data_IF_077634208873
#
_entry.id   IF_077634208873
#
_cell.length_a   1.000
_cell.length_b   1.000
_cell.length_c   1.000
_cell.angle_alpha   90.00
_cell.angle_beta   90.00
_cell.angle_gamma   90.00
#
_symmetry.space_group_name_H-M   'P 1'
#
loop_
_entity.id
_entity.type
_entity.pdbx_description
1 polymer ?
#
# COMPACT_ATOMS: atom_id res chain seq x y z
N UNK A 1 -13.32 -21.43 1.96
CA UNK A 1 -13.24 -20.04 1.76
C UNK A 1 -14.52 -19.15 1.97
N UNK A 2 -15.71 -19.74 1.41
CA UNK A 2 -16.96 -18.74 1.99
C UNK A 2 -17.12 -18.22 3.15
N UNK A 3 -16.95 -19.06 4.37
CA UNK A 3 -17.37 -18.99 5.49
C UNK A 3 -16.20 -18.48 6.36
N UNK A 4 -15.19 -18.19 5.51
CA UNK A 4 -14.04 -17.47 6.33
C UNK A 4 -13.32 -16.08 6.37
N UNK A 5 -14.22 -15.06 4.92
CA UNK A 5 -13.87 -13.83 4.21
C UNK A 5 -15.83 -13.13 4.02
N UNK A 6 -15.98 -12.12 4.57
CA UNK A 6 -17.08 -11.83 5.06
C UNK A 6 -16.94 -9.97 4.53
N UNK A 7 -17.95 -9.65 4.01
CA UNK A 7 -18.60 -7.88 3.79
C UNK A 7 -18.23 -7.63 5.54
N UNK A 8 -17.67 -6.47 6.05
CA UNK A 8 -17.84 -5.61 6.91
C UNK A 8 -19.07 -4.32 6.62
N UNK A 9 -18.67 -4.10 5.95
CA UNK A 9 -19.01 -2.34 5.74
C UNK A 9 -19.35 -2.60 4.07
N UNK A 10 -20.36 -1.83 3.92
CA UNK A 10 -20.39 -1.15 2.40
C UNK A 10 -20.28 0.39 2.13
N UNK A 11 -19.22 1.09 1.25
CA UNK A 11 -18.65 2.14 1.13
C UNK A 11 -19.36 2.49 0.52
N UNK A 12 -19.70 3.99 -0.15
CA UNK A 12 -19.51 5.03 -1.26
C UNK A 12 -18.47 5.50 -1.66
N UNK A 13 -18.00 5.30 -3.27
CA UNK A 13 -17.33 5.59 -3.77
C UNK A 13 -17.47 6.98 -4.20
N UNK A 14 -17.53 7.27 -6.04
CA UNK A 14 -17.71 8.56 -6.50
C UNK A 14 -18.90 8.46 -7.64
N UNK A 15 -19.18 6.53 -7.66
CA UNK A 15 -20.22 5.71 -8.33
C UNK A 15 -21.18 6.00 -7.13
N UNK A 16 -22.70 5.94 -7.55
CA UNK A 16 -23.75 5.65 -6.49
C UNK A 16 -24.27 4.75 -5.94
N UNK A 17 -23.09 3.18 -6.84
CA UNK A 17 -23.13 1.95 -6.13
C UNK A 17 -22.10 1.57 -5.13
N UNK A 18 -22.57 1.78 -3.57
CA UNK A 18 -21.43 1.87 -2.51
C UNK A 18 -21.16 -0.22 -3.04
N UNK A 19 -19.64 -0.38 -2.62
CA UNK A 19 -18.97 -1.21 -2.89
C UNK A 19 -18.68 -1.88 -1.26
N UNK A 20 -17.82 -3.20 -1.21
CA UNK A 20 -18.28 -3.82 -0.36
C UNK A 20 -16.39 -4.12 0.31
N UNK A 21 -16.60 -3.51 1.85
CA UNK A 21 -15.23 -3.58 2.45
C UNK A 21 -15.15 -4.89 3.33
N UNK A 22 -14.35 -5.98 2.72
CA UNK A 22 -13.98 -7.47 3.37
C UNK A 22 -13.46 -7.10 4.37
N UNK A 23 -13.64 -8.03 5.22
CA UNK A 23 -12.63 -8.36 6.36
C UNK A 23 -12.83 -10.09 6.74
N UNK A 24 -11.44 -10.67 7.12
CA UNK A 24 -11.14 -12.29 7.52
C UNK A 24 -11.79 -12.54 9.24
N UNK A 25 -12.35 -13.63 9.28
CA UNK A 25 -12.69 -14.05 10.73
C UNK A 25 -11.31 -14.31 11.08
N UNK A 26 -10.51 -14.29 12.23
CA UNK A 26 -9.34 -14.14 12.53
C UNK A 26 -8.72 -15.60 13.32
N UNK A 27 -7.57 -15.65 12.33
CA UNK A 27 -7.21 -17.07 12.35
C UNK A 27 -8.09 -17.95 11.36
N UNK A 28 -8.53 -17.82 10.33
CA UNK A 28 -9.56 -18.54 9.24
C UNK A 28 -8.37 -18.50 8.02
N UNK A 29 -7.92 -17.07 7.58
CA UNK A 29 -7.31 -16.54 6.74
C UNK A 29 -5.72 -16.58 6.68
N UNK A 30 -5.01 -17.35 6.88
CA UNK A 30 -3.33 -17.25 6.32
C UNK A 30 -2.74 -17.31 4.84
N UNK A 31 -2.75 -16.27 4.22
CA UNK A 31 -1.80 -16.29 3.47
C UNK A 31 -0.14 -16.59 3.43
N UNK A 32 0.45 -16.81 4.37
CA UNK A 32 1.57 -16.89 4.70
C UNK A 32 2.13 -18.71 4.87
N UNK A 33 1.04 -19.45 4.28
CA UNK A 33 1.80 -20.98 4.99
C UNK A 33 3.17 -20.95 4.59
N UNK A 34 3.59 -20.62 3.64
CA UNK A 34 4.54 -21.25 3.03
C UNK A 34 5.84 -20.35 3.72
N UNK A 35 6.50 -21.67 4.06
CA UNK A 35 8.21 -21.26 4.40
C UNK A 35 8.79 -19.80 3.90
N UNK A 36 9.56 -19.04 3.84
CA UNK A 36 10.09 -18.05 4.01
C UNK A 36 11.62 -18.48 4.51
N UNK A 37 12.36 -18.69 2.61
CA UNK A 37 13.85 -19.07 3.12
C UNK A 37 14.70 -17.26 3.00
N UNK A 38 14.40 -16.30 2.86
CA UNK A 38 15.37 -15.53 2.21
C UNK A 38 15.21 -14.82 3.48
N UNK A 39 16.13 -13.89 4.25
CA UNK A 39 16.26 -12.55 4.42
C UNK A 39 15.92 -11.44 4.27
N UNK A 40 15.29 -10.93 5.14
CA UNK A 40 14.85 -9.73 4.60
C UNK A 40 15.86 -8.53 4.47
N UNK A 41 15.77 -7.76 3.77
CA UNK A 41 16.93 -6.35 3.49
C UNK A 41 16.01 -5.24 3.35
N UNK A 42 16.62 -4.02 3.98
CA UNK A 42 16.56 -2.70 3.42
C UNK A 42 17.67 -2.11 2.42
N UNK A 43 16.54 -1.66 1.31
CA UNK A 43 17.57 -0.88 0.75
C UNK A 43 16.92 0.78 0.44
N UNK A 44 17.52 1.21 0.97
CA UNK A 44 17.13 2.76 0.92
C UNK A 44 17.58 3.49 -0.80
N UNK A 45 16.70 4.59 -0.65
CA UNK A 45 16.36 4.67 -2.40
C UNK A 45 16.88 6.65 -2.03
N UNK A 46 18.39 6.75 -2.17
CA UNK A 46 18.72 7.96 -1.98
C UNK A 46 18.34 9.13 -3.00
N UNK A 47 18.06 8.72 -3.65
CA UNK A 47 16.99 9.70 -4.91
C UNK A 47 15.71 9.95 -4.56
N UNK A 48 15.45 9.49 -3.69
CA UNK A 48 13.81 10.03 -3.28
C UNK A 48 14.11 10.05 -1.86
N UNK A 49 13.57 11.15 -1.53
CA UNK A 49 13.77 11.43 0.11
C UNK A 49 12.85 10.88 1.06
N UNK A 50 13.47 10.55 1.99
CA UNK A 50 12.82 9.38 2.88
C UNK A 50 12.12 7.56 2.37
N UNK A 51 12.71 7.52 0.94
CA UNK A 51 11.98 6.50 0.87
C UNK A 51 12.78 5.29 0.70
N UNK A 52 12.36 3.98 0.60
CA UNK A 52 13.27 2.98 0.93
C UNK A 52 12.52 1.78 0.85
N UNK A 53 13.26 0.20 -0.13
CA UNK A 53 12.69 -0.53 -0.20
C UNK A 53 12.64 -1.77 1.21
N UNK A 54 11.99 -2.53 1.19
CA UNK A 54 12.18 -3.87 2.26
C UNK A 54 12.46 -5.13 1.24
N UNK A 55 13.02 -5.64 0.77
CA UNK A 55 13.39 -7.11 -0.30
C UNK A 55 12.98 -8.12 1.20
N UNK A 56 12.21 -8.89 -0.40
CA UNK A 56 11.59 -10.35 0.37
C UNK A 56 10.98 -10.38 1.61
N UNK A 57 9.92 -9.20 1.76
CA UNK A 57 8.80 -9.60 2.95
C UNK A 57 7.97 -10.58 2.38
N UNK A 58 7.59 -10.84 1.43
CA UNK A 58 7.09 -11.71 1.11
C UNK A 58 8.15 -13.13 -0.30
N UNK A 59 7.56 -14.43 0.19
CA UNK A 59 7.99 -15.23 -0.79
C UNK A 59 6.50 -14.92 -1.81
N UNK A 60 7.37 -15.61 -3.35
CA UNK A 60 6.59 -15.34 -4.40
C UNK A 60 5.15 -16.19 -4.32
N UNK A 61 5.08 -17.70 -3.62
CA UNK A 61 4.22 -17.90 -3.30
C UNK A 61 2.64 -17.29 -2.70
N UNK A 62 3.42 -16.32 -1.25
CA UNK A 62 3.10 -15.84 -0.07
C UNK A 62 2.17 -14.70 -0.78
N UNK A 63 3.02 -14.01 -1.85
CA UNK A 63 2.41 -13.18 -2.83
C UNK A 63 1.11 -13.89 -3.72
N UNK A 64 1.47 -14.77 -4.67
CA UNK A 64 0.03 -15.47 -5.21
C UNK A 64 -1.13 -16.10 -4.51
N UNK A 65 -0.71 -16.66 -3.09
CA UNK A 65 -1.66 -16.22 -2.21
C UNK A 65 -2.61 -15.51 -1.91
N UNK A 66 -2.38 -14.70 -2.07
CA UNK A 66 -2.88 -13.10 -1.55
C UNK A 66 -3.41 -12.67 -2.73
N UNK A 67 -3.24 -12.67 -4.12
CA UNK A 67 -3.57 -12.31 -5.35
C UNK A 67 -4.31 -13.32 -5.47
N UNK A 68 -4.67 -14.70 -5.73
CA UNK A 68 -5.48 -15.47 -5.39
C UNK A 68 -6.96 -15.15 -4.33
N UNK A 69 -6.90 -15.39 -3.54
CA UNK A 69 -7.81 -13.97 -2.21
C UNK A 69 -8.16 -13.38 -2.82
N UNK A 70 -7.57 -12.21 -3.05
CA UNK A 70 -8.23 -10.67 -3.65
C UNK A 70 -8.53 -11.23 -4.74
N UNK A 71 -8.19 -11.78 -5.91
CA UNK A 71 -9.32 -11.88 -7.26
C UNK A 71 -10.68 -13.19 -6.97
N UNK A 72 -10.63 -13.51 -5.97
CA UNK A 72 -11.79 -14.26 -5.65
C UNK A 72 -13.47 -13.35 -4.56
N UNK A 73 -12.59 -12.07 -3.85
CA UNK A 73 -12.94 -11.31 -3.44
C UNK A 73 -13.71 -10.06 -4.49
N UNK A 74 -13.25 -9.98 -5.74
CA UNK A 74 -13.69 -9.11 -7.08
C UNK A 74 -13.07 -7.56 -6.96
N UNK A 75 -12.64 -6.93 -7.56
CA UNK A 75 -11.83 -5.97 -7.86
C UNK A 75 -13.56 -5.21 -8.56
N UNK A 76 -12.91 -3.79 -8.16
CA UNK A 76 -14.24 -3.02 -8.74
C UNK A 76 -13.08 -1.49 -9.30
N UNK A 77 -14.13 -0.55 -10.50
CA UNK A 77 -13.47 0.08 -10.58
C UNK A 77 -13.65 1.57 -9.85
N UNK A 78 -14.52 1.66 -8.87
CA UNK A 78 -14.86 2.97 -7.87
C UNK A 78 -14.18 2.98 -6.64
N UNK A 79 -13.82 3.89 -6.21
CA UNK A 79 -13.12 3.61 -4.70
C UNK A 79 -13.58 4.44 -3.34
N UNK A 80 -14.04 3.94 -2.48
CA UNK A 80 -14.73 5.04 -0.97
C UNK A 80 -13.62 5.63 -0.74
N UNK A 81 -12.19 5.62 -0.71
CA UNK A 81 -11.13 6.16 -0.13
C UNK A 81 -9.68 6.98 -0.32
N UNK A 82 -10.20 6.79 -2.03
CA UNK A 82 -9.13 6.89 -3.10
C UNK A 82 -9.49 7.83 -4.15
N UNK A 83 -8.58 8.53 -5.11
CA UNK A 83 -9.25 9.38 -5.94
C UNK A 83 -10.12 8.30 -7.03
N UNK A 84 -10.69 9.24 -7.64
CA UNK A 84 -11.94 8.67 -8.92
C UNK A 84 -11.18 7.93 -9.92
N UNK A 85 -11.60 7.49 -10.57
CA UNK A 85 -10.89 6.35 -11.58
C UNK A 85 -10.96 7.00 -12.80
N UNK A 86 -11.08 8.10 -13.11
CA UNK A 86 -10.49 9.23 -14.16
C UNK A 86 -8.98 9.80 -13.97
N UNK A 87 -8.41 9.56 -12.72
CA UNK A 87 -7.28 10.05 -12.21
C UNK A 87 -6.31 8.60 -11.71
N UNK A 88 -6.80 7.54 -11.12
CA UNK A 88 -6.23 6.53 -11.05
C UNK A 88 -5.96 5.23 -11.92
N UNK A 89 -7.10 4.83 -12.89
CA UNK A 89 -7.48 3.89 -14.39
C UNK A 89 -7.26 2.73 -13.90
N UNK A 90 -7.11 2.38 -12.31
CA UNK A 90 -7.24 0.85 -11.68
C UNK A 90 -8.04 0.45 -11.12
N UNK A 91 -8.54 -0.67 -10.77
CA UNK A 91 -9.62 -0.92 -10.15
C UNK A 91 -9.08 -1.51 -8.86
N UNK A 92 -10.08 -2.26 -7.56
CA UNK A 92 -9.59 -1.91 -6.19
C UNK A 92 -10.37 -2.71 -5.49
N UNK A 93 -9.95 -3.02 -4.54
CA UNK A 93 -11.10 -3.96 -3.31
C UNK A 93 -10.61 -3.51 -1.96
N UNK A 94 -10.94 -3.33 -1.18
CA UNK A 94 -10.56 -3.11 0.29
C UNK A 94 -10.93 -3.94 1.29
N UNK A 95 -9.99 -4.79 1.88
CA UNK A 95 -9.53 -5.53 2.82
C UNK A 95 -9.39 -5.43 4.05
N UNK A 96 -10.24 -4.85 5.39
CA UNK A 96 -9.71 -4.71 6.73
C UNK A 96 -9.40 -6.24 7.13
N UNK A 97 -7.60 -6.62 7.17
CA UNK A 97 -7.38 -7.93 7.39
C UNK A 97 -7.21 -7.67 8.91
N UNK A 98 -7.19 -9.10 9.58
CA UNK A 98 -7.12 -9.28 10.94
C UNK A 98 -5.78 -9.52 11.43
N UNK A 99 -5.46 -8.65 12.81
CA UNK A 99 -3.65 -9.23 12.89
C UNK A 99 -3.00 -9.91 13.27
N UNK A 100 -3.39 -11.22 12.91
CA UNK A 100 -2.44 -11.92 12.12
C UNK A 100 -1.74 -11.73 10.65
N UNK A 101 -3.03 -11.21 10.13
CA UNK A 101 -2.05 -10.72 8.42
C UNK A 101 -1.18 -9.56 8.67
N UNK A 102 -1.57 -8.42 8.98
CA UNK A 102 -0.99 -7.48 9.55
C UNK A 102 0.35 -7.35 10.18
N UNK A 103 0.05 -8.30 11.39
CA UNK A 103 0.98 -7.93 12.17
C UNK A 103 2.09 -8.93 11.97
N UNK A 104 2.15 -9.77 11.06
CA UNK A 104 2.78 -10.82 10.51
C UNK A 104 4.17 -9.77 9.62
N UNK A 105 3.34 -8.85 8.70
CA UNK A 105 4.25 -8.56 8.12
C UNK A 105 4.90 -7.17 8.62
N UNK A 106 4.32 -6.26 10.06
CA UNK A 106 4.51 -5.91 10.75
C UNK A 106 5.86 -6.61 11.34
N UNK A 107 6.11 -7.43 12.10
CA UNK A 107 6.68 -8.82 12.61
C UNK A 107 8.43 -8.27 11.45
N UNK A 108 8.09 -8.34 10.62
CA UNK A 108 9.17 -8.97 9.36
C UNK A 108 9.65 -7.78 9.36
N UNK A 109 9.17 -6.55 9.03
CA UNK A 109 9.40 -5.19 8.85
C UNK A 109 9.86 -4.25 10.01
N UNK A 110 9.45 -4.57 11.43
CA UNK A 110 9.94 -3.65 12.50
C UNK A 110 11.58 -3.05 12.54
N UNK A 111 12.15 -4.26 12.43
CA UNK A 111 13.66 -4.25 12.97
C UNK A 111 14.79 -3.35 11.97
N UNK A 112 13.56 -3.17 10.67
CA UNK A 112 14.40 -2.70 9.22
C UNK A 112 13.68 -1.35 9.40
N UNK A 113 13.03 -0.70 9.74
CA UNK A 113 12.06 0.71 9.99
C UNK A 113 12.70 1.72 11.09
N UNK A 114 14.14 2.21 10.96
CA UNK A 114 14.90 3.30 12.26
C UNK A 114 13.85 4.78 12.06
N UNK A 115 13.13 5.08 11.17
CA UNK A 115 12.32 6.35 10.69
C UNK A 115 11.64 7.07 12.15
N UNK A 116 11.93 8.19 12.70
CA UNK A 116 11.26 8.77 13.79
C UNK A 116 10.36 10.15 13.27
N UNK A 117 9.36 10.93 13.19
CA UNK A 117 9.17 11.70 13.25
C UNK A 117 8.55 12.87 14.34
N UNK A 118 9.20 13.60 14.20
CA UNK A 118 8.72 15.10 15.14
C UNK A 118 8.77 13.85 16.77
N UNK A 119 9.56 12.91 17.07
CA UNK A 119 9.91 12.25 18.37
C UNK A 119 8.80 10.92 18.03
N UNK A 120 8.20 10.65 17.26
CA UNK A 120 7.43 9.68 17.52
C UNK A 120 8.08 8.53 16.60
N UNK A 121 7.24 7.43 16.68
CA UNK A 121 7.96 6.22 16.21
C UNK A 121 6.75 5.28 15.68
N UNK A 122 7.04 4.28 14.75
CA UNK A 122 6.17 3.56 13.97
C UNK A 122 5.82 2.41 15.31
N UNK A 123 4.49 2.23 14.91
CA UNK A 123 3.89 1.46 16.18
C UNK A 123 3.08 -0.32 15.53
N UNK A 124 2.79 0.11 14.30
CA UNK A 124 2.31 -0.90 12.86
C UNK A 124 1.68 -0.43 11.79
N UNK A 125 1.04 -1.51 11.32
CA UNK A 125 0.58 -0.86 9.61
C UNK A 125 -1.34 -0.98 10.12
N UNK A 126 -1.31 -0.04 9.12
CA UNK A 126 -3.05 0.15 9.58
C UNK A 126 -4.22 -0.95 8.82
N UNK A 127 -4.98 -1.73 9.55
CA UNK A 127 -5.01 -3.12 8.80
C UNK A 127 -6.35 -2.85 7.67
N UNK A 128 -6.42 -1.63 7.01
CA UNK A 128 -6.98 -1.36 6.15
C UNK A 128 -6.03 -1.59 5.03
N UNK A 129 -6.39 -2.71 4.05
CA UNK A 129 -5.19 -2.83 3.13
C UNK A 129 -6.23 -2.59 1.55
N UNK A 130 -5.55 -1.64 0.76
CA UNK A 130 -6.51 -1.52 -0.15
C UNK A 130 -5.53 -2.06 -1.36
N UNK A 131 -6.38 -2.90 -2.28
CA UNK A 131 -5.50 -4.17 -2.99
C UNK A 131 -6.12 -2.83 -4.51
N UNK A 132 -5.07 -3.33 -5.56
CA UNK A 132 -5.10 -2.47 -6.71
C UNK A 132 -4.67 -3.53 -7.87
N UNK A 133 -5.18 -3.34 -8.99
CA UNK A 133 -5.17 -4.04 -9.98
C UNK A 133 -4.84 -3.05 -11.48
N UNK A 134 -4.30 -3.06 -12.08
CA UNK A 134 -3.84 -2.75 -13.24
C UNK A 134 -3.78 -3.65 -14.91
N UNK A 135 -4.20 -3.52 -15.62
CA UNK A 135 -4.34 -3.66 -16.41
C UNK A 135 -3.36 -2.89 -17.51
N UNK A 136 -3.28 -3.70 -18.26
CA UNK A 136 -2.68 -2.57 -20.19
C UNK A 136 -3.49 -1.20 -20.34
N UNK A 137 -2.69 0.06 -20.53
CA UNK A 137 -3.09 1.16 -20.72
C UNK A 137 -3.41 1.95 -18.94
N UNK A 138 -3.51 1.05 -18.23
CA UNK A 138 -3.75 2.10 -16.83
C UNK A 138 -2.39 2.71 -16.22
N UNK A 139 -2.78 3.50 -15.38
CA UNK A 139 -1.45 4.59 -14.70
C UNK A 139 -2.26 5.17 -13.40
N UNK A 140 -1.39 5.52 -12.55
CA UNK A 140 -2.14 6.58 -11.59
C UNK A 140 -1.73 8.00 -11.57
N UNK A 141 -1.84 9.06 -11.92
CA UNK A 141 -1.68 10.24 -12.52
C UNK A 141 -1.03 10.63 -11.33
N UNK A 142 0.06 11.51 -11.20
CA UNK A 142 0.65 12.31 -10.17
C UNK A 142 -0.19 12.64 -9.16
N UNK A 143 -0.09 12.41 -7.72
CA UNK A 143 -0.94 12.62 -6.45
C UNK A 143 0.20 12.53 -5.04
N UNK A 144 -0.63 12.54 -4.32
CA UNK A 144 0.14 12.58 -2.14
C UNK A 144 -0.77 11.72 -1.51
N UNK A 145 -0.60 10.88 -1.31
CA UNK A 145 -1.41 9.82 -0.06
C UNK A 145 -1.83 10.91 1.17
N UNK A 146 -2.67 10.59 1.39
CA UNK A 146 -3.61 11.70 2.73
C UNK A 146 -3.05 10.66 3.83
N UNK A 147 -3.12 11.42 4.86
CA UNK A 147 -2.69 10.93 6.13
C UNK A 147 -4.03 10.07 7.06
N UNK A 148 -4.13 8.89 7.77
CA UNK A 148 -4.74 8.41 7.82
C UNK A 148 -4.85 8.15 9.28
N UNK A 149 -5.96 7.87 10.32
CA UNK A 149 -6.36 6.69 11.50
C UNK A 149 -6.14 5.49 11.66
N UNK A 150 -5.53 4.69 12.53
CA UNK A 150 -5.49 3.26 12.30
C UNK A 150 -6.52 2.71 12.42
N UNK A 151 -7.06 1.48 11.35
CA UNK A 151 -8.64 1.41 11.06
C UNK A 151 -8.19 -0.33 11.54
N UNK A 152 -9.20 -0.72 12.09
CA UNK A 152 -9.57 -2.24 12.60
C UNK A 152 -10.98 -2.73 12.72
N UNK A 153 -11.76 -3.92 12.61
CA UNK A 153 -12.66 -4.40 12.81
C UNK A 153 -12.81 -5.05 14.72
N UNK A 154 -13.46 -4.33 15.24
CA UNK A 154 -13.48 -4.64 17.08
C UNK A 154 -14.95 -4.95 16.85
N UNK A 155 -14.93 -6.09 18.09
CA UNK A 155 -16.19 -6.74 17.83
C UNK A 155 -17.14 -6.94 16.93
N UNK A 156 -16.58 -7.24 15.91
CA UNK A 156 -17.54 -7.05 14.39
C UNK A 156 -17.88 -5.74 13.84
N UNK A 157 -17.48 -4.90 14.67
CA UNK A 157 -18.02 -3.52 13.60
C UNK A 157 -16.56 -2.84 13.27
N UNK A 158 -16.30 -2.09 12.08
CA UNK A 158 -15.15 -1.16 11.41
C UNK A 158 -14.83 -0.36 12.04
N UNK A 159 -14.13 -0.31 12.92
CA UNK A 159 -13.45 1.54 13.29
C UNK A 159 -12.69 2.09 12.57
N UNK A 160 -12.95 3.32 12.45
CA UNK A 160 -12.35 4.20 11.54
C UNK A 160 -10.64 4.32 12.29
N UNK A 161 -10.92 4.81 13.35
CA UNK A 161 -9.30 5.76 14.76
C UNK A 161 -9.96 4.20 15.85
N UNK A 162 -9.22 3.24 15.09
CA UNK A 162 -8.99 2.38 16.37
C UNK A 162 -7.69 2.04 17.03
N UNK A 163 -7.55 3.12 16.76
CA UNK A 163 -5.97 3.91 17.84
C UNK A 163 -6.33 5.52 17.93
N UNK A 164 -6.25 5.78 18.81
CA UNK A 164 -6.90 7.31 19.10
C UNK A 164 -4.90 7.71 19.53
N UNK A 165 -4.66 8.52 18.81
CA UNK A 165 -3.42 9.07 19.01
C UNK A 165 -2.49 8.71 18.01
N UNK A 166 -2.84 8.01 17.14
CA UNK A 166 -1.75 7.16 16.15
C UNK A 166 -2.17 8.00 14.68
N UNK A 167 -1.42 8.08 13.70
CA UNK A 167 -1.81 8.71 12.87
C UNK A 167 -0.48 8.30 11.50
N UNK A 168 -0.98 7.63 10.15
CA UNK A 168 0.13 7.33 9.38
C UNK A 168 0.32 8.02 8.69
N UNK A 169 2.19 8.14 8.99
CA UNK A 169 2.84 8.92 7.98
C UNK A 169 3.88 8.14 7.10
N UNK A 170 3.79 6.99 6.47
CA UNK A 170 4.56 6.67 5.64
C UNK A 170 3.56 5.77 4.94
N UNK A 171 3.29 5.62 3.39
CA UNK A 171 2.82 4.89 2.72
C UNK A 171 3.39 3.37 2.43
N UNK A 172 2.99 2.49 2.79
CA UNK A 172 3.35 1.10 2.91
C UNK A 172 2.72 -0.27 1.88
N UNK A 173 3.83 0.38 0.41
CA UNK A 173 3.12 -0.21 -0.91
C UNK A 173 3.85 -1.73 -0.94
N UNK A 174 3.34 -2.71 -1.14
CA UNK A 174 3.28 -4.39 -0.88
C UNK A 174 2.94 -4.56 -2.73
N UNK A 175 4.23 -5.39 -3.07
CA UNK A 175 4.29 -5.95 -4.79
C UNK A 175 3.87 -7.10 -4.73
N UNK A 176 2.50 -7.18 -5.45
CA UNK A 176 2.20 -8.86 -5.86
C UNK A 176 2.31 -9.43 -6.55
N UNK A 177 2.62 -9.03 -7.54
CA UNK A 177 3.22 -8.77 -9.03
C UNK A 177 4.36 -7.99 -9.28
N UNK A 178 5.60 -8.44 -10.72
CA UNK A 178 6.50 -7.81 -10.92
C UNK A 178 6.64 -8.66 -13.01
N UNK A 179 5.66 -9.45 -13.06
CA UNK A 179 5.91 -9.65 -14.81
C UNK A 179 5.34 -8.84 -15.90
N UNK A 180 5.28 -7.47 -15.76
CA UNK A 180 4.53 -6.52 -16.24
C UNK A 180 6.03 -5.47 -16.69
N UNK A 181 5.29 -5.14 -18.18
CA UNK A 181 6.50 -3.69 -18.71
C UNK A 181 5.76 -2.44 -18.50
N UNK A 182 6.58 -1.28 -17.73
CA UNK A 182 6.12 -0.20 -17.06
C UNK A 182 5.48 -0.34 -15.49
N UNK A 183 5.05 0.42 -14.80
CA UNK A 183 4.50 0.30 -14.02
C UNK A 183 5.43 0.58 -12.96
N UNK A 184 6.61 1.53 -13.23
CA UNK A 184 7.05 1.98 -11.69
C UNK A 184 6.52 2.63 -11.23
N UNK A 185 6.66 2.64 -9.65
CA UNK A 185 6.39 3.97 -8.97
C UNK A 185 7.44 5.08 -9.18
N UNK A 186 6.54 5.89 -9.54
CA UNK A 186 7.22 7.65 -10.32
C UNK A 186 7.19 8.52 -8.99
N UNK A 187 8.39 9.54 -8.78
CA UNK A 187 8.28 10.33 -7.96
C UNK A 187 8.40 11.71 -8.37
N UNK A 188 8.03 12.65 -8.35
CA UNK A 188 8.38 14.24 -8.66
C UNK A 188 9.25 14.75 -7.26
N UNK A 189 11.07 14.52 -7.85
CA UNK A 189 11.96 15.09 -6.63
C UNK A 189 12.65 16.49 -7.24
N UNK A 190 12.94 17.35 -6.62
CA UNK A 190 13.09 18.49 -6.93
C UNK A 190 14.73 18.20 -7.97
N UNK A 191 14.83 18.55 -8.94
CA UNK A 191 15.88 18.92 -9.72
C UNK A 191 17.46 19.48 -9.17
N UNK A 192 17.10 20.53 -8.77
CA UNK A 192 17.92 21.52 -7.93
C UNK A 192 18.51 20.93 -6.37
N UNK A 193 17.75 19.97 -5.96
CA UNK A 193 18.20 19.08 -4.97
C UNK A 193 17.66 18.09 -4.60
N UNK A 194 17.85 17.06 -5.17
CA UNK A 194 17.42 15.50 -5.17
C UNK A 194 17.14 14.93 -3.59
N UNK A 195 17.66 15.69 -2.74
CA UNK A 195 17.27 15.22 -1.26
C UNK A 195 15.71 15.97 -0.89
N UNK A 196 14.95 16.54 -1.91
CA UNK A 196 14.18 17.42 -1.33
C UNK A 196 12.49 16.69 -2.55
N UNK A 197 11.37 16.87 -2.12
CA UNK A 197 10.68 17.08 -2.97
C UNK A 197 10.56 18.51 -3.68
N UNK A 198 9.74 17.85 -5.08
CA UNK A 198 9.58 19.21 -5.65
C UNK A 198 8.47 19.91 -5.33
N UNK A 199 8.73 21.43 -5.45
CA UNK A 199 7.95 22.42 -4.81
C UNK A 199 7.49 23.11 -5.87
N UNK A 200 8.18 22.83 -7.27
CA UNK A 200 7.29 23.98 -8.12
C UNK A 200 7.62 23.09 -9.88
N UNK A 201 6.63 23.58 -10.73
CA UNK A 201 7.01 22.76 -11.56
C UNK A 201 8.63 22.44 -12.94
N UNK A 202 8.63 23.54 -12.48
CA UNK A 202 10.43 24.03 -13.49
C UNK A 202 11.34 23.10 -12.62
N UNK A 203 11.09 22.94 -11.43
CA UNK A 203 12.55 22.26 -10.73
C UNK A 203 12.12 20.75 -10.34
N UNK A 204 11.27 20.03 -11.44
CA UNK A 204 10.63 18.74 -11.18
C UNK A 204 11.59 17.89 -12.13
N UNK A 205 12.36 16.78 -11.23
CA UNK A 205 12.95 15.49 -11.97
C UNK A 205 12.24 14.67 -11.64
N UNK A 206 12.04 13.40 -11.91
CA UNK A 206 11.37 12.28 -12.25
C UNK A 206 12.01 11.21 -12.08
N UNK A 207 11.89 10.58 -10.95
CA UNK A 207 12.96 9.15 -10.50
C UNK A 207 11.68 8.15 -10.59
N UNK A 208 12.30 6.75 -11.35
CA UNK A 208 11.02 5.24 -11.40
C UNK A 208 11.58 4.85 -10.58
N UNK A 209 10.91 4.37 -9.58
CA UNK A 209 11.92 3.36 -8.93
C UNK A 209 10.67 1.90 -9.16
N UNK A 210 11.36 0.68 -9.52
CA UNK A 210 10.85 -0.98 -9.63
C UNK A 210 11.79 -1.20 -8.54
N UNK A 211 9.98 -2.26 -8.27
CA UNK A 211 10.37 -2.91 -6.87
C UNK A 211 9.39 -4.18 -7.19
N UNK A 212 10.50 -5.13 -6.89
CA UNK A 212 10.19 -6.46 -7.14
C UNK A 212 8.75 -7.23 -6.41
N UNK A 213 8.63 -8.40 -7.15
CA UNK A 213 7.26 -9.03 -6.41
C UNK A 213 7.85 -10.00 -5.02
N UNK A 214 7.16 -9.44 -3.87
CA UNK A 214 6.92 -10.12 -2.39
C UNK A 214 8.23 -8.87 -1.54
N UNK A 215 8.11 -7.54 -2.12
CA UNK A 215 8.83 -6.26 -2.05
C UNK A 215 8.13 -5.16 -1.57
N UNK A 216 8.21 -4.51 -0.46
CA UNK A 216 7.72 -3.65 0.14
C UNK A 216 8.36 -1.54 -0.61
N UNK A 217 7.80 -1.18 -1.00
CA UNK A 217 8.17 0.17 -1.37
C UNK A 217 7.33 0.77 0.01
N UNK A 218 8.49 1.70 0.97
CA UNK A 218 8.17 2.64 1.63
C UNK A 218 7.92 4.29 1.33
N UNK A 219 7.56 5.17 1.68
CA UNK A 219 8.05 6.06 1.83
C UNK A 219 6.89 7.38 2.23
N UNK A 220 7.47 8.49 2.78
CA UNK A 220 6.45 9.52 3.90
C UNK A 220 5.21 9.98 2.42
N UNK A 221 4.18 10.57 3.56
CA UNK A 221 3.40 10.77 2.69
C UNK A 221 2.32 12.16 3.90
N UNK A 222 1.42 12.45 3.33
CA UNK A 222 0.45 13.25 3.99
C UNK A 222 1.30 14.72 4.33
N UNK A 223 1.43 14.70 5.41
CA UNK A 223 2.09 16.19 5.46
C UNK A 223 3.47 15.92 6.10
N UNK A 224 4.22 14.79 5.64
CA UNK A 224 5.44 14.56 6.17
C UNK A 224 6.30 15.59 5.05
N UNK A 225 7.55 16.03 6.00
CA UNK A 225 8.19 17.31 5.29
C UNK A 225 8.89 16.14 3.68
N UNK A 226 9.57 15.43 4.10
CA UNK A 226 10.29 14.98 3.21
C UNK A 226 8.60 13.89 1.86
N UNK A 227 7.73 14.26 1.84
CA UNK A 227 6.58 13.67 0.94
C UNK A 227 6.78 14.14 -0.03
N UNK A 228 6.71 13.22 -1.16
CA UNK A 228 6.82 13.63 -2.84
C UNK A 228 5.43 13.34 -3.42
N UNK A 229 5.31 13.70 -4.02
CA UNK A 229 3.80 13.45 -4.96
C UNK A 229 4.78 12.38 -6.13
N UNK A 230 3.62 11.58 -6.29
CA UNK A 230 3.92 10.20 -7.17
C UNK A 230 2.94 9.89 -7.79
N UNK A 231 3.15 8.70 -9.01
CA UNK A 231 2.26 8.09 -9.97
C UNK A 231 2.66 7.36 -10.15
N UNK A 232 2.20 6.25 -10.69
CA UNK A 232 2.35 5.14 -11.23
C UNK A 232 2.37 4.89 -13.12
N UNK A 233 3.75 4.89 -13.39
CA UNK A 233 3.63 4.80 -15.13
C UNK A 233 2.56 3.62 -15.45
N UNK A 234 2.35 4.13 -16.79
CA UNK A 234 1.59 3.39 -17.77
C UNK A 234 1.99 1.82 -17.72
N UNK A 235 1.26 0.82 -17.67
CA UNK A 235 1.26 -0.74 -17.84
C UNK A 235 1.01 -0.42 -18.85
N UNK A 236 2.06 -0.97 -20.05
CA UNK A 236 2.18 -1.31 -21.13
C UNK A 236 1.95 -3.10 -21.90
N UNK A 237 2.55 -3.90 -20.83
CA UNK A 237 1.69 -5.44 -20.84
C UNK A 237 1.70 -6.47 -19.61
N UNK A 238 1.09 -7.21 -19.28
CA UNK A 238 1.03 -7.60 -18.28
C UNK A 238 0.39 -7.49 -17.43
N UNK A 239 -0.19 -8.03 -16.10
CA UNK A 239 -1.01 -7.27 -14.72
C UNK A 239 -0.25 -7.31 -13.42
N UNK A 240 -0.34 -5.72 -12.92
CA UNK A 240 0.25 -5.17 -11.81
C UNK A 240 -0.46 -5.29 -10.84
N UNK A 241 -0.15 -5.91 -9.35
CA UNK A 241 -0.78 -5.83 -8.94
C UNK A 241 -0.45 -5.64 -7.21
N UNK A 242 -0.55 -4.55 -6.70
CA UNK A 242 -0.09 -3.85 -5.08
C UNK A 242 -1.05 -3.90 -4.21
N UNK A 243 -0.76 -4.03 -3.09
CA UNK A 243 -1.64 -3.02 -1.87
C UNK A 243 -0.90 -1.98 -1.77
N UNK A 244 -1.71 -1.05 -1.03
CA UNK A 244 -1.40 0.36 -0.58
C UNK A 244 -2.05 -0.14 0.92
N UNK A 245 -1.05 0.30 2.35
CA UNK A 245 -1.82 -0.06 3.49
C UNK A 245 -0.70 1.55 4.35
N UNK A 246 -0.46 1.65 5.42
CA UNK A 246 0.41 2.97 6.13
C UNK A 246 1.24 2.57 7.28
N UNK A 247 2.12 3.05 7.37
CA UNK A 247 2.75 3.03 9.00
C UNK A 247 2.01 3.57 9.48
N UNK A 248 1.93 3.52 11.03
CA UNK A 248 0.91 4.19 11.95
C UNK A 248 2.17 4.84 12.75
N UNK A 249 2.55 5.82 13.57
CA UNK A 249 3.03 6.27 14.51
C UNK A 249 2.29 7.23 15.61
N UNK A 250 3.31 6.96 16.60
CA UNK A 250 2.80 7.47 17.81
C UNK A 250 3.73 7.68 18.73
#
# INVERSE_FOLDING_TARGET
MQDDLYVIAWETGFSPTPMPTWTDRPGTVNPYKDARNETITRVDIPDVPGAFQLLNILSEQEADNIVAIAESLGFHEDSPVSLSHDVRHNENMNWVVSEHIDGTLWERSQALISESVGGQHPTGLNARFRFYRYGPGDFFSPHTDGAWPGSRVIDGELIADAYPGQYSQFTYLIFLSDDYEGGKTQFLVSKSDVSQPATHNEDINVVSVHTPKGAVLCFPHGTHPQHCVHASEKIRSGVKYIIRTEILFA
#
